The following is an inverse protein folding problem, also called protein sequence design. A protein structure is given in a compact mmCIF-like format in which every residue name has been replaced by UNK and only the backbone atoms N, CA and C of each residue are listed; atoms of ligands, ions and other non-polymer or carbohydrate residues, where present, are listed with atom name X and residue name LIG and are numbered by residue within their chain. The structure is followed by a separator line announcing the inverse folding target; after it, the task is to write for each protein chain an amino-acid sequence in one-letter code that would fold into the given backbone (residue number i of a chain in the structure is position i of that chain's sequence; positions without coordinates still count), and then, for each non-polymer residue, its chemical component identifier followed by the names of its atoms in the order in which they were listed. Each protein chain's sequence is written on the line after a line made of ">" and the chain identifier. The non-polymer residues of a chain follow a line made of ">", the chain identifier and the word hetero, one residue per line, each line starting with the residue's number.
data_IF_175512943512
#
_entry.id   IF_175512943512
#
_cell.length_a   1.000
_cell.length_b   1.000
_cell.length_c   1.000
_cell.angle_alpha   90.00
_cell.angle_beta   90.00
_cell.angle_gamma   90.00
#
_symmetry.space_group_name_H-M   'P 1'
#
loop_
_entity.id
_entity.type
_entity.pdbx_description
1 polymer ?
#
# COMPACT_ATOMS: atom_id res chain seq x y z
N UNK A 1 -11.29 15.41 1.22
CA UNK A 1 -10.40 14.56 1.77
C UNK A 1 -9.24 14.93 2.61
N UNK A 2 -8.52 13.45 3.70
CA UNK A 2 -7.61 14.13 4.14
C UNK A 2 -6.41 14.32 3.42
N UNK A 3 -5.48 14.67 3.46
CA UNK A 3 -4.17 14.86 3.38
C UNK A 3 -2.85 13.55 3.86
N UNK A 4 -2.33 13.53 2.78
CA UNK A 4 -0.65 12.55 3.47
C UNK A 4 -0.33 12.68 4.62
N UNK A 5 -0.11 14.04 5.19
CA UNK A 5 0.26 14.90 6.47
C UNK A 5 -0.82 14.50 7.80
N UNK A 6 -2.45 14.31 7.44
CA UNK A 6 -3.28 14.45 7.70
C UNK A 6 -2.92 12.95 8.53
N UNK A 7 -3.21 11.93 7.42
CA UNK A 7 -3.13 10.52 7.48
C UNK A 7 -1.61 9.85 8.80
N UNK A 8 -0.41 10.72 8.50
CA UNK A 8 0.66 10.39 8.81
C UNK A 8 0.62 11.06 10.73
N UNK A 9 -0.09 11.79 10.68
CA UNK A 9 -0.59 12.88 12.21
C UNK A 9 -1.15 12.08 12.81
N UNK A 10 -2.32 11.40 12.38
CA UNK A 10 -3.28 10.05 12.75
C UNK A 10 -2.28 9.02 13.37
N UNK A 11 -1.73 8.47 12.49
CA UNK A 11 -0.83 7.26 12.64
C UNK A 11 0.02 7.28 14.02
N UNK A 12 0.49 8.52 14.07
CA UNK A 12 0.91 9.20 15.70
C UNK A 12 0.40 9.44 16.64
N UNK A 13 -0.33 10.39 16.18
CA UNK A 13 -1.19 10.73 17.89
C UNK A 13 -2.24 9.31 18.36
N UNK A 14 -2.59 8.15 17.31
CA UNK A 14 -3.43 6.97 17.78
C UNK A 14 -2.16 5.61 17.74
N UNK A 15 -1.02 5.99 17.91
CA UNK A 15 -0.12 5.21 18.03
C UNK A 15 -0.10 3.59 17.18
N UNK A 16 -0.07 3.88 16.62
CA UNK A 16 0.23 2.80 15.23
C UNK A 16 0.92 2.01 15.16
N UNK A 17 0.83 0.76 15.10
CA UNK A 17 2.23 0.28 14.69
C UNK A 17 1.85 -0.58 13.54
N UNK A 18 0.94 -0.75 12.63
CA UNK A 18 1.05 -1.42 11.39
C UNK A 18 -0.14 -0.77 10.54
N UNK A 19 0.25 -0.22 9.27
CA UNK A 19 -0.44 0.00 8.32
C UNK A 19 -1.47 -1.39 7.21
N UNK A 20 -2.57 -1.44 6.94
CA UNK A 20 -3.05 -2.16 5.55
C UNK A 20 -3.31 -1.57 4.85
N UNK A 21 -2.63 -1.89 3.32
CA UNK A 21 -2.34 -1.51 2.28
C UNK A 21 -3.73 -2.36 1.53
N UNK A 22 -4.91 -1.93 1.06
CA UNK A 22 -5.50 -2.53 0.29
C UNK A 22 -5.90 -2.68 -1.26
N UNK A 23 -5.71 -3.53 -1.60
CA UNK A 23 -6.13 -2.81 -3.15
C UNK A 23 -7.54 -4.24 -3.33
N UNK A 24 -8.19 -4.11 -4.80
CA UNK A 24 -8.58 -5.07 -4.83
C UNK A 24 -8.20 -5.64 -7.00
N UNK A 25 -8.29 -6.97 -6.77
CA UNK A 25 -7.80 -7.65 -8.25
C UNK A 25 -8.29 -7.86 -9.32
N UNK A 26 -8.60 -8.28 -10.42
CA UNK A 26 -9.46 -8.02 -11.47
C UNK A 26 -11.11 -8.87 -11.48
N UNK A 27 -10.80 -9.86 -10.37
CA UNK A 27 -12.04 -10.50 -10.62
C UNK A 27 -12.56 -9.93 -8.79
N UNK A 28 -12.36 -8.73 -8.64
CA UNK A 28 -13.16 -7.98 -7.57
C UNK A 28 -12.93 -8.11 -6.20
N UNK A 29 -11.72 -8.84 -6.05
CA UNK A 29 -11.50 -10.06 -4.63
C UNK A 29 -10.82 -8.88 -3.92
N UNK A 30 -10.60 -8.33 -2.57
CA UNK A 30 -10.13 -7.65 -2.08
C UNK A 30 -8.35 -8.39 -1.54
N UNK A 31 -7.76 -8.18 -1.04
CA UNK A 31 -6.16 -8.11 -0.94
C UNK A 31 -5.64 -6.95 -0.33
N UNK A 32 -4.69 -7.62 0.45
CA UNK A 32 -4.32 -6.36 1.20
C UNK A 32 -2.66 -7.06 1.62
N UNK A 33 -2.19 -6.08 1.92
CA UNK A 33 -0.16 -6.12 2.40
C UNK A 33 -0.75 -5.22 3.63
N UNK A 34 0.38 -5.69 5.11
CA UNK A 34 0.29 -4.71 5.84
C UNK A 34 1.71 -4.72 6.50
N UNK A 35 2.49 -3.57 6.70
CA UNK A 35 3.56 -3.19 6.66
C UNK A 35 3.69 -2.41 7.49
N UNK A 36 4.91 -2.54 8.81
CA UNK A 36 5.56 -1.67 9.46
C UNK A 36 4.74 0.32 9.49
N UNK A 37 4.18 0.59 10.64
CA UNK A 37 4.21 2.04 10.22
C UNK A 37 5.79 2.48 9.76
N UNK A 38 6.59 2.50 10.22
CA UNK A 38 7.70 3.02 9.57
C UNK A 38 7.93 3.06 8.69
N UNK A 39 7.07 2.47 7.86
CA UNK A 39 7.56 2.31 5.91
C UNK A 39 6.52 3.26 5.84
N UNK A 40 5.51 4.22 6.50
CA UNK A 40 4.55 5.20 5.90
C UNK A 40 5.45 6.82 6.32
N UNK A 41 5.70 7.06 5.32
CA UNK A 41 6.31 8.53 5.41
C UNK A 41 6.04 9.39 4.06
N UNK A 42 6.15 10.29 3.86
CA UNK A 42 5.36 11.28 2.89
C UNK A 42 6.05 10.54 1.20
N UNK A 43 6.71 9.97 1.70
CA UNK A 43 7.87 8.88 -0.01
C UNK A 43 6.74 8.07 -0.29
N UNK A 44 5.86 7.46 0.64
CA UNK A 44 4.94 6.59 0.01
C UNK A 44 4.31 6.95 -0.69
N UNK A 45 3.22 8.09 -0.12
CA UNK A 45 2.34 9.01 -1.05
C UNK A 45 2.50 9.41 -2.16
N UNK A 46 3.86 9.21 -2.27
CA UNK A 46 4.74 9.82 -4.31
C UNK A 46 5.03 8.71 -4.93
N UNK A 47 6.06 7.88 -4.13
CA UNK A 47 6.55 6.58 -4.81
C UNK A 47 6.25 5.57 -4.61
N UNK A 48 4.84 5.28 -3.81
CA UNK A 48 4.42 4.49 -3.83
C UNK A 48 5.08 3.03 -2.98
N UNK A 49 4.11 2.05 -2.28
CA UNK A 49 4.27 0.83 -1.75
C UNK A 49 5.01 -0.54 -2.82
N UNK A 50 6.05 -0.82 -2.82
CA UNK A 50 6.48 -1.82 -3.90
C UNK A 50 6.02 -3.45 -3.42
N UNK A 51 5.34 -4.01 -4.63
CA UNK A 51 5.27 -5.40 -4.18
C UNK A 51 5.09 -6.40 -5.28
N UNK A 52 5.31 -7.04 -5.58
CA UNK A 52 5.25 -8.48 -6.15
C UNK A 52 3.89 -8.66 -6.97
N UNK A 53 3.53 -8.31 -7.91
CA UNK A 53 2.58 -8.56 -8.72
C UNK A 53 1.96 -9.68 -9.44
N UNK A 54 3.27 -9.95 -9.51
CA UNK A 54 2.99 -11.78 -10.28
C UNK A 54 2.42 -12.96 -9.12
N UNK A 55 2.25 -12.49 -8.04
CA UNK A 55 1.47 -13.29 -7.05
C UNK A 55 0.10 -13.03 -7.22
N UNK A 56 -0.74 -11.88 -7.97
CA UNK A 56 -1.75 -11.60 -8.16
C UNK A 56 -2.60 -11.87 -9.56
N UNK A 57 -3.55 -13.34 -9.19
CA UNK A 57 -3.74 -13.80 -10.86
C UNK A 57 -4.16 -12.47 -11.68
N UNK A 58 -3.94 -12.82 -12.88
CA UNK A 58 -4.25 -12.01 -14.13
C UNK A 58 -3.71 -10.76 -14.20
N UNK A 59 -2.34 -10.40 -13.27
CA UNK A 59 -1.44 -9.42 -13.35
C UNK A 59 -0.53 -9.69 -14.02
N UNK A 60 0.45 -8.95 -13.73
CA UNK A 60 1.96 -8.95 -14.01
C UNK A 60 2.87 -10.79 -14.54
N UNK A 61 3.22 -11.23 -15.44
CA UNK A 61 3.94 -12.20 -15.07
C UNK A 61 5.16 -11.79 -14.12
N UNK A 62 6.34 -13.16 -14.09
CA UNK A 62 7.32 -13.23 -12.97
C UNK A 62 8.45 -12.10 -13.60
N UNK A 63 8.29 -11.89 -14.96
CA UNK A 63 9.55 -11.11 -15.60
C UNK A 63 9.03 -9.83 -15.44
N UNK A 64 7.83 -9.22 -14.80
CA UNK A 64 7.70 -7.93 -14.77
C UNK A 64 6.84 -7.98 -13.69
N UNK A 65 6.99 -8.13 -12.23
CA UNK A 65 6.46 -8.85 -11.04
C UNK A 65 6.37 -7.47 -10.53
N UNK A 66 7.72 -6.80 -10.84
CA UNK A 66 7.63 -5.38 -9.71
C UNK A 66 6.36 -4.65 -10.15
N UNK A 67 5.45 -4.14 -8.94
CA UNK A 67 4.38 -3.12 -8.70
C UNK A 67 4.44 -1.87 -7.92
N UNK A 68 3.81 -1.49 -7.84
CA UNK A 68 4.04 -0.30 -7.12
C UNK A 68 1.96 0.05 -6.35
N UNK A 69 2.08 0.22 -4.87
CA UNK A 69 0.65 0.60 -4.44
C UNK A 69 0.60 1.72 -4.52
N UNK A 70 -0.03 2.54 -5.11
CA UNK A 70 -0.36 3.90 -4.59
C UNK A 70 -1.54 4.34 -3.63
N UNK A 71 -1.58 4.89 -2.37
CA UNK A 71 -2.48 5.35 -1.15
C UNK A 71 -3.12 6.13 -1.89
N UNK A 72 -4.41 6.41 -1.38
CA UNK A 72 -5.47 7.64 -1.48
C UNK A 72 -5.86 8.28 -0.52
#
# INVERSE_FOLDING_TARGET
>A
MKTASDVVNMLKEKDVKFVDLRFTDTKGKMQHVTADVSCVDDSLFTDGYAFDGSSIAGWKSIEASDMKLMPD
#
